data_IF_265237968059
#
_entry.id   IF_265237968059
#
_cell.length_a   1.000
_cell.length_b   1.000
_cell.length_c   1.000
_cell.angle_alpha   90.00
_cell.angle_beta   90.00
_cell.angle_gamma   90.00
#
_symmetry.space_group_name_H-M   'P 1'
#
loop_
_entity.id
_entity.type
_entity.pdbx_description
1 polymer ?
#
# COMPACT_ATOMS: atom_id res chain seq x y z
N UNK A 1 -1.98 23.09 -10.07
CA UNK A 1 -2.24 21.46 -10.11
C UNK A 1 -2.55 20.95 -9.15
N UNK A 2 -3.92 20.43 -9.22
CA UNK A 2 -4.13 19.28 -7.81
C UNK A 2 -4.15 18.28 -8.86
N UNK A 3 -3.40 17.24 -8.57
CA UNK A 3 -2.79 15.69 -8.95
C UNK A 3 -3.31 15.05 -9.69
N UNK A 4 -4.20 15.68 -11.41
CA UNK A 4 -4.56 14.84 -12.28
C UNK A 4 -3.70 14.16 -13.14
N UNK A 5 -4.38 12.68 -13.36
CA UNK A 5 -3.77 11.39 -13.89
C UNK A 5 -4.33 10.76 -15.26
N UNK A 6 -3.86 11.39 -16.31
CA UNK A 6 -5.19 10.36 -17.12
C UNK A 6 -5.16 9.47 -17.05
N UNK A 7 -6.31 8.76 -17.28
CA UNK A 7 -6.57 7.21 -17.36
C UNK A 7 -5.87 6.59 -18.66
N UNK A 8 -4.92 5.89 -18.63
CA UNK A 8 -4.99 4.87 -19.83
C UNK A 8 -6.42 3.97 -20.07
N UNK A 9 -6.36 4.22 -21.45
CA UNK A 9 -7.76 3.36 -21.84
C UNK A 9 -7.56 2.09 -22.08
N UNK A 10 -6.88 1.27 -21.76
CA UNK A 10 -6.84 -0.41 -21.47
C UNK A 10 -7.15 -0.81 -19.59
N UNK A 11 -7.15 0.59 -19.15
CA UNK A 11 -7.06 0.22 -17.62
C UNK A 11 -8.85 0.87 -17.48
N UNK A 12 -9.18 1.84 -18.08
CA UNK A 12 -10.87 2.21 -18.14
C UNK A 12 -11.79 1.43 -18.90
N UNK A 13 -10.82 0.68 -19.80
CA UNK A 13 -12.04 -0.54 -20.54
C UNK A 13 -12.11 -1.88 -20.01
N UNK A 14 -10.74 -2.13 -18.78
CA UNK A 14 -10.67 -3.16 -18.27
C UNK A 14 -12.08 -2.81 -17.03
N UNK A 15 -11.87 -1.61 -16.42
CA UNK A 15 -13.05 -1.13 -15.35
C UNK A 15 -14.23 -1.27 -15.82
N UNK A 16 -14.65 -0.84 -17.25
CA UNK A 16 -16.11 -0.72 -17.51
C UNK A 16 -16.67 -2.80 -18.11
N UNK A 17 -15.58 -3.42 -18.22
CA UNK A 17 -15.48 -4.83 -18.43
C UNK A 17 -15.63 -5.83 -16.52
N UNK A 18 -15.18 -5.07 -16.03
CA UNK A 18 -14.76 -6.15 -14.40
C UNK A 18 -16.39 -5.06 -13.70
N UNK A 19 -16.51 -4.10 -14.03
CA UNK A 19 -17.93 -3.35 -13.35
C UNK A 19 -19.10 -4.36 -14.00
N UNK A 20 -19.20 -5.08 -15.34
CA UNK A 20 -19.85 -5.92 -15.40
C UNK A 20 -21.56 -4.88 -16.31
N UNK A 21 -20.88 -3.68 -17.08
CA UNK A 21 -21.71 -3.18 -17.60
C UNK A 21 -22.60 -4.10 -18.89
N UNK A 22 -23.93 -3.73 -18.81
CA UNK A 22 -24.65 -4.35 -20.03
C UNK A 22 -25.83 -3.82 -19.91
N UNK A 23 -26.61 -3.94 -21.03
CA UNK A 23 -27.69 -3.10 -21.46
C UNK A 23 -27.81 -1.28 -21.33
N UNK A 24 -28.33 -1.20 -21.17
CA UNK A 24 -28.60 0.64 -20.73
C UNK A 24 -28.65 0.81 -18.99
N UNK A 25 -27.52 1.57 -18.86
CA UNK A 25 -27.32 1.96 -17.81
C UNK A 25 -26.79 3.37 -17.51
N UNK A 26 -27.46 3.80 -16.49
CA UNK A 26 -26.65 5.52 -15.80
C UNK A 26 -25.76 5.35 -15.30
N UNK A 27 -24.65 5.85 -16.17
CA UNK A 27 -23.36 6.27 -15.38
C UNK A 27 -22.28 7.19 -15.41
N UNK A 28 -22.05 7.49 -14.21
CA UNK A 28 -21.19 8.81 -13.87
C UNK A 28 -19.29 8.58 -13.63
N UNK A 29 -18.75 9.43 -14.64
CA UNK A 29 -17.54 9.96 -13.78
C UNK A 29 -17.63 11.28 -13.48
N UNK A 30 -17.51 11.00 -11.80
CA UNK A 30 -17.68 12.60 -11.00
C UNK A 30 -16.30 13.43 -11.23
N UNK A 31 -15.26 12.66 -11.54
CA UNK A 31 -13.71 13.50 -11.56
C UNK A 31 -13.46 13.34 -13.27
N UNK A 32 -14.35 13.02 -14.06
CA UNK A 32 -13.58 13.24 -15.65
C UNK A 32 -12.82 13.67 -16.21
N UNK A 33 -11.84 14.18 -15.70
CA UNK A 33 -10.64 15.11 -16.49
C UNK A 33 -10.98 15.50 -18.23
N UNK A 34 -10.21 15.14 -18.85
CA UNK A 34 -10.30 15.40 -20.61
C UNK A 34 -11.63 14.30 -20.70
N UNK A 35 -12.20 13.60 -19.96
CA UNK A 35 -12.91 12.72 -20.25
C UNK A 35 -12.80 11.10 -20.89
N UNK A 36 -11.81 10.46 -20.33
CA UNK A 36 -11.48 9.41 -20.72
C UNK A 36 -12.03 8.01 -20.56
N UNK A 37 -13.24 8.12 -19.72
CA UNK A 37 -14.14 7.27 -19.00
C UNK A 37 -15.19 7.20 -20.18
N UNK A 38 -15.69 8.95 -20.13
CA UNK A 38 -16.71 9.68 -21.36
C UNK A 38 -16.30 9.05 -22.63
N UNK A 39 -15.01 8.81 -23.52
CA UNK A 39 -14.88 8.56 -24.74
C UNK A 39 -15.33 6.85 -24.91
N UNK A 40 -14.72 6.10 -24.10
CA UNK A 40 -14.62 4.51 -24.30
C UNK A 40 -15.78 3.91 -24.11
N UNK A 41 -16.57 4.58 -23.34
CA UNK A 41 -18.00 3.91 -22.71
C UNK A 41 -18.38 2.93 -23.30
N UNK A 42 -18.91 1.81 -23.17
CA UNK A 42 -20.23 0.80 -24.03
C UNK A 42 -20.83 1.58 -24.86
N UNK A 43 -21.54 1.36 -25.93
CA UNK A 43 -22.71 1.84 -26.38
C UNK A 43 -23.86 1.27 -25.83
N UNK A 44 -24.62 2.39 -26.00
CA UNK A 44 -26.18 2.23 -25.49
C UNK A 44 -26.39 2.77 -23.98
N UNK A 45 -24.73 3.05 -23.45
CA UNK A 45 -24.99 4.09 -22.00
C UNK A 45 -24.92 5.01 -21.58
N UNK A 46 -26.29 5.62 -20.69
CA UNK A 46 -26.46 7.11 -20.19
C UNK A 46 -25.41 7.87 -19.59
N UNK A 47 -24.12 8.07 -20.34
CA UNK A 47 -22.99 8.73 -19.48
C UNK A 47 -23.08 9.78 -19.39
N UNK A 48 -22.60 10.60 -17.51
CA UNK A 48 -22.74 11.79 -16.92
C UNK A 48 -21.50 11.93 -17.02
N UNK A 49 -20.76 13.38 -16.66
CA UNK A 49 -19.42 14.05 -16.33
C UNK A 49 -19.70 14.98 -15.61
N UNK A 50 -18.69 15.21 -14.49
CA UNK A 50 -18.52 16.41 -13.68
C UNK A 50 -17.06 16.73 -13.68
N UNK A 51 -16.40 17.72 -14.10
CA UNK A 51 -15.32 18.02 -13.54
C UNK A 51 -15.12 19.45 -13.00
N UNK A 52 -14.03 19.72 -11.83
CA UNK A 52 -13.97 21.07 -11.47
C UNK A 52 -13.21 21.61 -11.99
N UNK A 53 -12.16 20.95 -12.77
CA UNK A 53 -10.62 21.98 -13.60
C UNK A 53 -11.31 23.03 -15.00
N UNK A 54 -11.58 23.72 -15.22
CA UNK A 54 -12.99 24.70 -16.31
C UNK A 54 -11.79 23.97 -17.94
N UNK A 55 -10.65 24.44 -17.95
CA UNK A 55 -9.88 23.90 -18.76
C UNK A 55 -10.08 22.16 -19.65
N UNK A 56 -10.45 20.76 -18.77
CA UNK A 56 -10.85 20.09 -18.30
C UNK A 56 -12.35 19.89 -18.89
N UNK A 57 -13.39 20.53 -18.03
CA UNK A 57 -14.61 20.76 -18.57
C UNK A 57 -14.79 21.31 -19.46
N UNK A 58 -14.77 21.97 -20.63
CA UNK A 58 -14.43 22.61 -21.89
C UNK A 58 -14.59 21.70 -22.71
N UNK A 59 -13.65 20.84 -22.82
CA UNK A 59 -13.04 19.54 -23.86
C UNK A 59 -14.17 18.16 -22.79
N UNK A 60 -14.60 17.94 -21.62
CA UNK A 60 -15.52 16.66 -21.60
C UNK A 60 -16.90 17.00 -22.14
N UNK A 61 -17.15 18.29 -21.62
CA UNK A 61 -18.99 18.52 -21.85
C UNK A 61 -19.06 18.33 -23.45
N UNK A 62 -18.27 18.15 -24.65
CA UNK A 62 -18.44 17.67 -25.57
C UNK A 62 -18.70 16.15 -26.03
N UNK A 63 -18.45 15.52 -24.97
CA UNK A 63 -18.46 13.98 -25.29
C UNK A 63 -19.71 13.70 -24.76
N UNK A 64 -20.47 14.20 -23.89
CA UNK A 64 -22.18 13.57 -23.32
C UNK A 64 -22.72 14.85 -23.68
N UNK A 65 -24.10 14.73 -23.67
CA UNK A 65 -25.18 15.87 -24.01
C UNK A 65 -25.07 16.54 -22.60
N UNK A 66 -25.47 17.96 -23.11
CA UNK A 66 -24.79 19.21 -22.14
C UNK A 66 -26.10 18.86 -20.37
N UNK A 67 -27.01 18.44 -21.00
CA UNK A 67 -28.21 18.21 -19.32
C UNK A 67 -27.49 16.57 -18.90
N UNK A 68 -26.22 16.33 -19.75
CA UNK A 68 -25.20 15.06 -18.74
C UNK A 68 -24.12 15.12 -18.15
N UNK A 69 -23.74 16.86 -18.52
CA UNK A 69 -22.17 17.51 -18.03
C UNK A 69 -22.22 18.39 -16.67
N UNK A 70 -21.95 18.39 -15.50
CA UNK A 70 -21.59 19.43 -14.67
C UNK A 70 -20.42 19.90 -14.69
N UNK A 71 -19.88 21.44 -15.02
CA UNK A 71 -18.55 21.90 -14.31
C UNK A 71 -18.75 22.29 -13.04
N UNK A 72 -18.00 21.87 -12.35
CA UNK A 72 -17.90 22.32 -10.92
C UNK A 72 -17.47 21.14 -10.18
N UNK A 73 -17.62 21.28 -8.92
CA UNK A 73 -17.20 20.43 -7.42
C UNK A 73 -18.05 19.29 -7.53
N UNK A 74 -17.72 18.02 -7.89
CA UNK A 74 -18.55 16.95 -7.83
C UNK A 74 -19.13 16.56 -6.34
N UNK A 75 -18.14 16.86 -5.56
CA UNK A 75 -18.58 17.21 -3.89
C UNK A 75 -20.40 18.05 -3.26
N UNK A 76 -20.21 18.80 -4.06
CA UNK A 76 -20.87 19.96 -4.07
C UNK A 76 -22.29 19.94 -5.03
N UNK A 77 -21.62 19.74 -6.20
CA UNK A 77 -22.41 19.96 -7.65
C UNK A 77 -23.74 18.70 -8.05
N UNK A 78 -22.95 17.51 -7.43
CA UNK A 78 -24.19 16.18 -7.62
C UNK A 78 -24.92 15.87 -6.39
N UNK A 79 -24.92 16.92 -5.64
CA UNK A 79 -26.00 16.43 -4.36
C UNK A 79 -27.12 15.89 -5.00
N UNK A 80 -28.23 16.77 -5.58
CA UNK A 80 -29.36 15.82 -6.63
C UNK A 80 -29.61 14.97 -7.19
N UNK A 81 -28.57 14.39 -7.34
CA UNK A 81 -28.59 13.23 -8.17
C UNK A 81 -28.14 11.86 -7.81
N UNK A 82 -27.61 12.10 -6.21
CA UNK A 82 -27.22 11.10 -5.13
C UNK A 82 -28.22 9.77 -5.14
N UNK A 83 -27.95 8.14 -5.40
CA UNK A 83 -28.95 7.55 -5.24
C UNK A 83 -29.37 7.14 -6.70
N UNK A 84 -29.18 7.87 -7.89
CA UNK A 84 -29.77 7.51 -8.97
C UNK A 84 -29.05 7.33 -10.01
N UNK A 85 -27.62 6.48 -10.08
CA UNK A 85 -26.79 5.46 -11.18
C UNK A 85 -27.12 4.51 -10.88
N UNK A 86 -26.54 3.76 -11.82
CA UNK A 86 -26.09 2.01 -12.16
C UNK A 86 -25.08 2.02 -11.59
N UNK A 87 -23.98 2.86 -11.93
CA UNK A 87 -22.14 2.61 -11.93
C UNK A 87 -21.49 4.25 -11.66
N UNK A 88 -21.17 4.39 -10.93
CA UNK A 88 -20.34 5.33 -10.46
C UNK A 88 -18.31 4.79 -11.00
N UNK A 89 -18.07 5.27 -11.80
CA UNK A 89 -16.69 4.78 -12.66
C UNK A 89 -15.62 5.72 -12.31
N UNK A 90 -14.68 5.57 -12.55
CA UNK A 90 -13.96 7.17 -12.64
C UNK A 90 -11.94 6.43 -11.61
N UNK A 91 -10.76 7.68 -12.12
CA UNK A 91 -9.97 7.62 -11.27
C UNK A 91 -10.16 9.41 -10.79
N UNK A 92 -10.37 9.37 -9.27
CA UNK A 92 -10.40 10.42 -8.56
C UNK A 92 -8.89 11.03 -8.39
N UNK A 93 -8.76 12.24 -7.71
CA UNK A 93 -7.56 12.85 -7.87
C UNK A 93 -6.98 12.62 -6.00
N UNK A 94 -5.61 12.03 -6.55
CA UNK A 94 -5.31 11.20 -4.94
C UNK A 94 -4.34 12.44 -4.29
N UNK A 95 -3.57 12.15 -3.05
CA UNK A 95 -2.57 13.19 -2.47
C UNK A 95 -2.66 14.51 -2.48
N UNK A 96 -4.08 15.04 -2.43
CA UNK A 96 -5.18 16.29 -2.16
C UNK A 96 -5.33 16.20 -0.79
N UNK A 97 -5.87 16.82 0.02
CA UNK A 97 -6.54 17.00 1.30
C UNK A 97 -7.76 18.31 1.29
N UNK A 98 -8.75 17.85 1.51
CA UNK A 98 -10.07 18.57 1.94
C UNK A 98 -9.25 19.07 3.66
N UNK A 99 -9.16 20.50 3.69
CA UNK A 99 -9.41 20.78 5.51
C UNK A 99 -10.92 21.35 5.92
N UNK A 100 -11.35 21.30 7.51
CA UNK A 100 -11.92 22.08 7.57
C UNK A 100 -12.10 23.87 7.66
N UNK A 101 -11.01 23.99 7.25
CA UNK A 101 -10.54 25.52 7.20
C UNK A 101 -10.87 26.07 5.82
N UNK A 102 -10.59 25.20 4.91
CA UNK A 102 -10.90 25.45 3.36
C UNK A 102 -12.03 25.14 3.02
N UNK A 103 -12.79 24.01 3.35
CA UNK A 103 -13.48 22.96 2.89
C UNK A 103 -14.91 22.89 3.86
N UNK A 104 -15.03 22.94 4.79
CA UNK A 104 -15.73 22.63 5.91
C UNK A 104 -17.25 21.91 6.22
N UNK A 105 -17.89 22.24 4.82
CA UNK A 105 -19.29 22.02 4.18
C UNK A 105 -18.48 20.50 3.69
N UNK A 106 -18.03 20.16 2.80
CA UNK A 106 -17.67 19.28 2.47
C UNK A 106 -17.11 18.27 3.35
N UNK A 107 -16.08 18.72 4.52
CA UNK A 107 -16.14 17.24 5.46
C UNK A 107 -17.17 16.98 6.47
N UNK A 108 -17.53 18.18 6.61
CA UNK A 108 -19.45 17.89 7.13
C UNK A 108 -20.54 17.12 6.91
N UNK A 109 -20.14 17.43 5.18
CA UNK A 109 -21.23 16.25 4.88
C UNK A 109 -20.98 15.00 4.07
N UNK A 110 -19.86 14.57 4.58
CA UNK A 110 -19.70 13.00 4.42
C UNK A 110 -19.16 12.26 5.82
N UNK A 111 -19.71 11.05 5.65
CA UNK A 111 -19.49 10.50 7.08
C UNK A 111 -17.97 10.08 7.19
N UNK A 112 -17.26 9.83 5.89
CA UNK A 112 -15.76 9.72 6.41
C UNK A 112 -14.94 11.16 6.83
N UNK A 113 -15.63 12.20 6.77
CA UNK A 113 -14.94 13.39 6.96
C UNK A 113 -15.69 13.85 8.03
N UNK A 114 -16.57 13.72 8.85
CA UNK A 114 -17.40 14.14 10.02
C UNK A 114 -16.75 13.93 11.27
N UNK A 115 -16.45 14.80 12.08
CA UNK A 115 -15.59 15.12 13.11
C UNK A 115 -14.17 15.20 12.52
N UNK A 116 -13.48 15.45 11.48
CA UNK A 116 -12.23 15.39 11.33
C UNK A 116 -11.65 16.98 10.81
N UNK A 117 -10.54 17.30 11.49
CA UNK A 117 -9.82 18.79 10.52
C UNK A 117 -9.24 18.49 9.23
N UNK A 118 -9.27 17.81 8.76
CA UNK A 118 -8.90 17.36 7.07
C UNK A 118 -8.53 15.98 6.78
N UNK A 119 -9.44 15.20 5.32
CA UNK A 119 -9.94 14.20 4.72
C UNK A 119 -8.48 14.23 3.39
N UNK A 120 -8.20 13.03 3.31
CA UNK A 120 -7.95 12.69 1.96
C UNK A 120 -9.06 12.53 1.04
N UNK A 121 -8.77 13.64 -0.30
CA UNK A 121 -9.82 13.22 -1.42
C UNK A 121 -10.09 12.51 -1.92
N UNK A 122 -9.48 11.43 -1.61
CA UNK A 122 -9.70 9.86 -2.28
C UNK A 122 -10.31 8.98 -1.67
N UNK A 123 -10.25 9.15 -0.15
CA UNK A 123 -11.03 8.74 0.53
C UNK A 123 -12.60 9.32 0.61
N UNK A 124 -13.15 10.59 0.79
CA UNK A 124 -13.94 11.65 0.53
C UNK A 124 -14.93 10.89 -1.06
N UNK A 125 -13.98 10.74 -2.17
CA UNK A 125 -14.47 10.57 -3.63
C UNK A 125 -14.81 8.86 -3.26
N UNK A 126 -14.26 7.83 -2.48
CA UNK A 126 -14.52 6.59 -2.40
C UNK A 126 -16.25 7.07 -1.68
N UNK A 127 -16.51 7.78 -1.14
CA UNK A 127 -18.01 8.08 -0.45
C UNK A 127 -18.74 8.49 -1.41
N UNK A 128 -18.38 9.45 -1.88
CA UNK A 128 -19.33 9.92 -3.03
C UNK A 128 -19.19 9.03 -4.43
N UNK A 129 -19.06 8.17 -5.04
CA UNK A 129 -19.12 7.16 -5.36
C UNK A 129 -20.22 6.04 -4.86
N UNK A 130 -20.07 5.98 -3.73
CA UNK A 130 -21.49 5.19 -2.99
C UNK A 130 -22.28 6.02 -2.97
N UNK A 131 -22.31 7.07 -2.48
CA UNK A 131 -23.88 8.04 -2.15
C UNK A 131 -24.30 8.41 -3.93
N UNK A 132 -23.68 8.32 -4.88
CA UNK A 132 -24.16 8.94 -6.28
C UNK A 132 -25.16 7.58 -6.93
N UNK A 133 -24.63 5.93 -6.64
CA UNK A 133 -25.33 4.76 -7.01
C UNK A 133 -26.02 4.68 -5.53
N UNK A 134 -27.37 3.53 -7.01
CA UNK A 134 -28.59 3.41 -6.36
C UNK A 134 -28.44 2.14 -5.64
N UNK A 135 -29.15 1.41 -4.49
CA UNK A 135 -28.94 -0.09 -3.93
C UNK A 135 -28.91 -0.50 -4.64
N UNK A 136 -28.09 -1.72 -4.85
CA UNK A 136 -27.28 -2.62 -5.84
C UNK A 136 -26.72 -2.13 -6.98
N UNK A 137 -26.26 -0.77 -7.03
CA UNK A 137 -25.71 -0.19 -8.46
C UNK A 137 -24.26 -0.31 -7.50
N UNK A 138 -22.99 -0.21 -8.89
CA UNK A 138 -21.69 -0.40 -8.69
C UNK A 138 -21.08 0.93 -8.74
N UNK A 139 -19.59 0.69 -7.67
CA UNK A 139 -18.92 1.39 -7.88
C UNK A 139 -17.50 0.71 -8.56
N UNK A 140 -16.90 1.18 -9.33
CA UNK A 140 -15.35 1.36 -10.33
C UNK A 140 -14.93 2.28 -9.98
N UNK A 141 -13.52 2.20 -9.24
CA UNK A 141 -12.80 3.07 -8.55
C UNK A 141 -11.19 2.80 -8.43
N UNK A 142 -10.24 3.98 -8.79
CA UNK A 142 -9.21 3.56 -8.48
C UNK A 142 -8.72 4.06 -7.47
N UNK A 143 -7.86 3.67 -6.90
CA UNK A 143 -7.52 4.24 -5.42
C UNK A 143 -5.62 3.73 -5.01
N UNK A 144 -5.33 4.71 -4.57
CA UNK A 144 -3.88 4.80 -4.10
C UNK A 144 -3.74 3.45 -2.87
N UNK A 145 -2.61 3.01 -2.71
CA UNK A 145 -2.79 1.69 -1.68
C UNK A 145 -2.86 2.33 -0.28
N UNK A 146 -2.90 3.10 0.48
CA UNK A 146 -3.07 3.77 1.58
C UNK A 146 -4.79 3.57 2.27
N UNK A 147 -5.49 3.70 1.29
CA UNK A 147 -6.63 3.39 2.06
C UNK A 147 -7.12 1.65 2.34
N UNK A 148 -6.36 0.98 1.09
CA UNK A 148 -6.63 -0.14 1.14
C UNK A 148 -5.81 -1.50 2.27
N UNK A 149 -4.52 -0.20 2.84
CA UNK A 149 -3.10 -1.57 3.60
C UNK A 149 -3.22 -0.16 5.10
N UNK A 150 -3.09 0.77 4.90
CA UNK A 150 -2.58 1.83 6.16
C UNK A 150 -3.72 1.63 7.45
N UNK A 151 -2.93 1.80 8.37
CA UNK A 151 -3.37 1.64 9.93
C UNK A 151 -4.40 2.81 10.16
N UNK A 152 -4.39 3.90 9.91
CA UNK A 152 -4.82 4.92 10.17
C UNK A 152 -5.97 4.80 9.44
N UNK A 153 -6.29 4.59 8.34
CA UNK A 153 -7.55 3.87 7.02
C UNK A 153 -8.25 2.78 7.71
N UNK A 154 -8.07 2.19 8.89
CA UNK A 154 -8.70 0.75 8.98
C UNK A 154 -10.24 1.49 9.54
N UNK A 155 -10.52 2.58 9.55
CA UNK A 155 -11.91 2.92 10.04
C UNK A 155 -13.17 3.07 8.66
N UNK A 156 -11.75 3.18 7.44
CA UNK A 156 -12.60 3.52 5.63
C UNK A 156 -12.62 2.18 5.10
N UNK A 157 -12.09 1.27 5.58
CA UNK A 157 -12.38 -0.14 5.24
C UNK A 157 -13.60 -0.62 6.20
N UNK A 158 -14.11 -0.19 7.50
CA UNK A 158 -14.71 -1.14 8.40
C UNK A 158 -16.09 -0.21 7.92
N UNK A 159 -16.05 1.45 7.63
CA UNK A 159 -17.44 2.03 6.75
C UNK A 159 -17.64 1.42 5.48
N UNK A 160 -16.79 0.98 4.64
CA UNK A 160 -16.98 0.49 3.25
C UNK A 160 -17.74 -1.10 3.68
N UNK A 161 -17.14 -1.86 4.14
CA UNK A 161 -17.78 -3.31 4.31
C UNK A 161 -19.09 -3.05 4.60
N UNK A 162 -18.98 -2.05 5.81
CA UNK A 162 -20.93 -2.27 6.15
C UNK A 162 -21.90 -1.33 4.81
N UNK A 163 -21.38 -0.86 3.87
CA UNK A 163 -21.92 -0.17 2.75
C UNK A 163 -22.33 -0.94 1.72
N UNK A 164 -21.04 -1.65 1.87
CA UNK A 164 -20.98 -1.92 -0.10
C UNK A 164 -20.27 -3.79 0.28
N UNK A 165 -20.66 -4.43 -0.85
CA UNK A 165 -19.97 -5.73 -1.04
C UNK A 165 -18.66 -5.55 -1.70
N UNK A 166 -17.06 -5.57 -1.70
CA UNK A 166 -16.23 -5.50 -2.16
C UNK A 166 -16.00 -6.58 -2.99
N UNK A 167 -16.56 -6.64 -4.37
CA UNK A 167 -16.68 -7.93 -5.16
C UNK A 167 -15.20 -7.46 -5.88
N UNK A 168 -14.46 -7.23 -6.29
CA UNK A 168 -12.82 -7.47 -6.68
C UNK A 168 -11.57 -5.92 -6.71
N UNK A 169 -10.45 -6.58 -5.79
CA UNK A 169 -10.05 -5.60 -6.08
C UNK A 169 -8.54 -5.98 -7.27
N UNK A 170 -7.74 -5.06 -7.82
CA UNK A 170 -7.24 -5.46 -8.88
C UNK A 170 -6.02 -4.47 -8.91
N UNK A 171 -4.88 -5.01 -8.60
CA UNK A 171 -3.74 -4.01 -8.55
C UNK A 171 -2.95 -3.58 -9.50
N UNK A 172 -3.11 -2.59 -9.63
CA UNK A 172 -2.16 -2.18 -11.41
C UNK A 172 -0.72 -2.05 -11.03
N UNK A 173 0.04 -2.41 -12.38
CA UNK A 173 1.63 -1.92 -12.24
C UNK A 173 2.12 -0.79 -11.95
N UNK A 174 3.25 -0.78 -11.47
CA UNK A 174 3.57 0.89 -11.24
C UNK A 174 3.99 1.43 -12.27
N UNK A 175 3.76 3.03 -12.04
CA UNK A 175 4.53 3.85 -13.58
C UNK A 175 3.17 3.97 -14.76
N UNK A 176 2.16 3.55 -14.16
CA UNK A 176 1.19 4.01 -15.45
C UNK A 176 0.67 4.59 -15.26
N UNK A 177 1.01 5.93 -14.02
CA UNK A 177 0.10 6.77 -14.64
C UNK A 177 1.38 7.78 -14.25
N UNK A 178 1.57 8.89 -15.22
CA UNK A 178 2.77 9.93 -15.67
C UNK A 178 2.20 10.79 -14.27
N UNK A 179 3.81 11.08 -14.02
CA UNK A 179 4.23 11.74 -12.73
C UNK A 179 3.51 11.39 -11.17
N UNK A 180 3.18 10.19 -11.10
CA UNK A 180 3.01 9.15 -9.90
C UNK A 180 3.85 8.27 -9.74
N UNK A 181 4.73 8.01 -8.73
CA UNK A 181 5.04 6.50 -8.78
C UNK A 181 3.75 5.52 -7.60
N UNK A 182 3.06 6.27 -7.18
CA UNK A 182 2.12 5.41 -6.21
C UNK A 182 1.64 4.37 -6.80
N UNK A 183 1.60 3.00 -6.34
CA UNK A 183 0.90 1.97 -6.53
C UNK A 183 -0.62 1.86 -6.36
N UNK A 184 -1.45 1.74 -7.61
CA UNK A 184 -2.90 2.20 -7.65
C UNK A 184 -3.63 1.06 -7.57
N UNK A 185 -4.91 0.54 -7.59
CA UNK A 185 -5.75 -0.63 -7.61
C UNK A 185 -7.32 -0.26 -7.94
N UNK A 186 -7.65 -1.09 -8.77
CA UNK A 186 -8.98 -0.86 -8.89
C UNK A 186 -9.70 -1.65 -8.16
N UNK A 187 -10.61 -0.82 -7.37
CA UNK A 187 -12.01 -1.26 -6.27
C UNK A 187 -13.23 -1.43 -6.96
N UNK A 188 -13.70 -2.85 -7.06
CA UNK A 188 -15.01 -2.88 -7.47
C UNK A 188 -15.59 -3.03 -6.21
N UNK A 189 -16.80 -2.43 -6.18
CA UNK A 189 -17.86 -3.12 -5.39
C UNK A 189 -19.40 -2.53 -5.05
N UNK A 190 -20.21 -3.41 -4.77
CA UNK A 190 -21.46 -3.24 -5.02
C UNK A 190 -22.14 -2.75 -3.49
N UNK A 191 -23.14 -1.18 -3.67
CA UNK A 191 -23.72 -1.15 -2.70
C UNK A 191 -24.68 -1.46 -2.13
N UNK A 192 -24.82 -1.94 -1.19
CA UNK A 192 -25.75 -2.76 -0.57
C UNK A 192 -27.10 -2.63 -0.02
N UNK A 193 -28.28 -3.12 -0.34
CA UNK A 193 -29.11 -2.29 -0.04
C UNK A 193 -29.55 -3.00 1.52
N UNK A 194 -29.03 -3.59 1.90
CA UNK A 194 -29.52 -4.04 3.85
C UNK A 194 -27.71 -4.38 4.52
N UNK A 195 -27.31 -3.94 5.61
CA UNK A 195 -26.15 -4.09 6.01
C UNK A 195 -25.90 -5.65 6.50
N UNK A 196 -25.22 -6.08 6.00
CA UNK A 196 -25.00 -7.59 6.21
C UNK A 196 -24.39 -7.50 7.50
N UNK A 197 -24.87 -9.17 8.86
CA UNK A 197 -23.75 -9.44 10.02
C UNK A 197 -23.88 -11.19 9.70
N UNK A 198 -23.09 -11.27 9.62
CA UNK A 198 -21.80 -10.89 9.84
C UNK A 198 -21.06 -10.78 7.71
N UNK A 199 -20.16 -9.77 7.61
CA UNK A 199 -19.35 -9.37 6.73
C UNK A 199 -18.80 -10.65 6.44
N UNK A 200 -19.16 -11.54 5.61
CA UNK A 200 -18.70 -13.02 5.15
C UNK A 200 -18.12 -13.00 4.03
N UNK A 201 -18.44 -11.98 2.84
CA UNK A 201 -19.14 -11.92 1.35
C UNK A 201 -17.22 -12.10 1.13
N UNK A 202 -16.83 -12.92 -0.10
CA UNK A 202 -15.39 -12.94 -0.26
C UNK A 202 -15.01 -12.04 -2.02
N UNK A 203 -13.84 -11.73 -1.55
CA UNK A 203 -13.61 -10.67 -2.22
C UNK A 203 -12.40 -11.58 -3.35
N UNK A 204 -12.81 -11.26 -4.52
CA UNK A 204 -11.38 -11.24 -5.52
C UNK A 204 -10.06 -10.47 -5.52
N UNK A 205 -9.31 -11.08 -5.35
CA UNK A 205 -7.87 -10.34 -5.59
C UNK A 205 -7.45 -10.35 -6.21
N UNK A 206 -6.77 -9.82 -7.46
CA UNK A 206 -5.75 -9.84 -8.55
C UNK A 206 -4.53 -8.59 -8.78
N UNK A 207 -3.38 -9.20 -8.79
CA UNK A 207 -2.33 -8.27 -8.96
C UNK A 207 -2.37 -9.15 -10.34
N UNK A 208 -1.83 -7.47 -11.02
CA UNK A 208 -1.65 -7.11 -12.64
C UNK A 208 0.36 -6.75 -12.65
N UNK A 209 1.41 -7.35 -12.87
CA UNK A 209 2.13 -7.35 -13.41
C UNK A 209 2.32 -6.25 -14.67
N UNK A 210 1.43 -6.44 -15.80
CA UNK A 210 1.57 -5.39 -16.83
C UNK A 210 0.32 -5.10 -17.54
N UNK A 211 -0.22 -4.25 -18.08
CA UNK A 211 -1.50 -4.18 -18.84
C UNK A 211 -1.82 -4.77 -19.51
N UNK A 212 -1.21 -5.54 -20.22
CA UNK A 212 -2.06 -7.24 -21.27
C UNK A 212 -2.51 -7.79 -20.58
N UNK A 213 -2.31 -7.75 -19.19
CA UNK A 213 -3.53 -9.07 -18.65
C UNK A 213 -4.35 -8.71 -18.07
N UNK A 214 -4.56 -7.08 -18.10
CA UNK A 214 -6.49 -6.44 -17.93
C UNK A 214 -7.09 -6.84 -19.15
N UNK A 215 -6.51 -7.41 -20.40
CA UNK A 215 -7.36 -7.13 -21.68
C UNK A 215 -8.57 -8.50 -21.27
N UNK A 216 -8.34 -9.78 -20.96
CA UNK A 216 -9.27 -10.52 -21.07
C UNK A 216 -10.03 -10.79 -19.44
N UNK A 217 -9.72 -9.68 -18.66
CA UNK A 217 -10.59 -9.36 -17.45
C UNK A 217 -12.56 -9.52 -17.68
N UNK A 218 -13.06 -9.97 -16.99
CA UNK A 218 -14.86 -9.73 -16.91
C UNK A 218 -15.25 -9.99 -15.74
N UNK A 219 -16.44 -9.31 -15.62
CA UNK A 219 -17.27 -9.98 -14.62
C UNK A 219 -18.14 -11.29 -14.63
N UNK A 220 -18.07 -12.08 -13.54
CA UNK A 220 -18.53 -13.05 -13.71
C UNK A 220 -17.91 -14.44 -13.92
N UNK A 221 -16.48 -13.87 -15.29
CA UNK A 221 -16.01 -15.10 -15.15
C UNK A 221 -14.25 -15.33 -14.81
N UNK A 222 -14.23 -14.97 -13.19
CA UNK A 222 -12.93 -14.54 -12.76
C UNK A 222 -12.77 -15.79 -12.25
N UNK A 223 -13.61 -17.08 -11.59
CA UNK A 223 -12.62 -17.83 -10.85
C UNK A 223 -12.20 -19.19 -12.27
N UNK A 224 -13.11 -19.23 -13.49
CA UNK A 224 -12.70 -20.03 -14.79
C UNK A 224 -11.47 -19.54 -15.13
N UNK A 225 -11.06 -18.38 -14.95
CA UNK A 225 -10.55 -17.38 -16.14
C UNK A 225 -8.98 -17.33 -16.12
N UNK A 226 -8.80 -17.12 -14.50
CA UNK A 226 -7.08 -16.86 -14.16
C UNK A 226 -7.04 -17.24 -13.03
N UNK A 227 -5.81 -18.58 -13.09
CA UNK A 227 -5.47 -18.79 -11.48
C UNK A 227 -5.07 -17.85 -10.61
N UNK A 228 -4.32 -16.56 -10.86
CA UNK A 228 -3.75 -16.00 -10.32
C UNK A 228 -4.48 -14.94 -9.06
N UNK A 229 -6.22 -15.37 -9.56
CA UNK A 229 -7.31 -14.68 -8.72
C UNK A 229 -7.14 -15.19 -7.23
N UNK A 230 -6.95 -14.90 -6.17
CA UNK A 230 -7.49 -15.07 -4.52
C UNK A 230 -8.73 -14.64 -3.99
N UNK A 231 -9.45 -15.66 -3.54
CA UNK A 231 -10.55 -14.99 -2.67
C UNK A 231 -10.17 -15.46 -1.65
N UNK A 232 -10.73 -13.99 -1.03
CA UNK A 232 -10.49 -13.69 0.65
C UNK A 232 -11.89 -13.45 1.19
N UNK A 233 -11.87 -13.04 2.60
CA UNK A 233 -12.89 -12.20 3.39
C UNK A 233 -12.24 -11.22 3.58
N UNK A 234 -12.51 -10.12 3.24
CA UNK A 234 -11.51 -8.77 3.71
C UNK A 234 -11.95 -8.25 5.04
N UNK A 235 -13.04 -8.50 5.57
CA UNK A 235 -13.11 -8.56 7.02
C UNK A 235 -11.99 -9.28 7.89
N UNK A 236 -11.41 -10.22 7.28
CA UNK A 236 -10.57 -10.94 8.52
C UNK A 236 -9.25 -10.39 7.55
N UNK A 237 -9.02 -9.62 6.69
CA UNK A 237 -7.43 -9.12 6.48
C UNK A 237 -7.54 -7.50 6.61
N UNK A 238 -6.41 -7.33 7.50
CA UNK A 238 -5.44 -5.90 7.80
C UNK A 238 -5.04 -5.48 6.81
N UNK A 239 -4.45 -5.54 5.69
CA UNK A 239 -3.96 -5.51 4.46
C UNK A 239 -4.42 -6.30 3.45
N UNK A 240 -6.23 -5.04 2.57
CA UNK A 240 -6.79 -5.48 1.17
C UNK A 240 -5.83 -5.47 0.15
N UNK A 241 -4.55 -5.21 -0.09
CA UNK A 241 -3.43 -5.04 -1.42
C UNK A 241 -3.71 -6.57 -1.65
N UNK A 242 -4.03 -7.02 -3.51
CA UNK A 242 -3.73 -8.52 -3.48
C UNK A 242 -2.14 -8.92 -3.14
N UNK A 243 -1.14 -8.14 -3.53
CA UNK A 243 0.22 -8.28 -2.81
C UNK A 243 0.52 -8.66 -1.81
N UNK A 244 -0.19 -8.06 -0.50
CA UNK A 244 -0.24 -8.44 0.91
C UNK A 244 -0.80 -9.90 0.91
N UNK A 245 -1.87 -10.23 0.21
CA UNK A 245 -2.39 -11.41 0.40
C UNK A 245 -1.50 -12.58 -0.58
N UNK A 246 -1.35 -12.05 -1.85
CA UNK A 246 -0.37 -13.03 -2.61
C UNK A 246 1.05 -13.55 -1.93
N UNK A 247 1.48 -13.37 -0.51
CA UNK A 247 2.30 -14.11 0.06
C UNK A 247 2.59 -14.90 -0.12
N UNK A 248 3.78 -15.67 -0.53
CA UNK A 248 4.40 -16.73 -1.11
C UNK A 248 4.11 -18.09 -0.18
N UNK A 249 3.36 -17.96 0.30
CA UNK A 249 3.26 -19.69 1.64
C UNK A 249 4.03 -20.81 0.45
N UNK A 250 4.10 -20.51 -0.57
CA UNK A 250 4.78 -21.13 -1.84
C UNK A 250 5.97 -21.27 -2.36
N UNK A 251 6.12 -20.51 -2.23
CA UNK A 251 7.67 -19.60 -2.62
C UNK A 251 8.94 -19.96 -1.41
N UNK A 252 8.14 -19.89 -0.36
CA UNK A 252 9.16 -20.63 0.83
C UNK A 252 9.20 -21.63 1.34
N UNK A 253 7.96 -22.51 1.27
CA UNK A 253 7.63 -23.47 1.42
C UNK A 253 7.41 -23.70 2.79
N UNK A 254 6.89 -24.43 3.58
CA UNK A 254 5.95 -25.05 5.09
C UNK A 254 6.67 -24.82 6.00
N UNK A 255 8.25 -24.52 6.25
CA UNK A 255 9.17 -23.98 7.25
C UNK A 255 9.66 -22.61 6.89
N UNK A 256 8.74 -21.71 7.56
CA UNK A 256 8.67 -20.11 7.86
C UNK A 256 9.20 -19.94 8.92
N UNK A 257 9.94 -18.54 9.52
CA UNK A 257 9.75 -18.19 10.98
C UNK A 257 9.49 -16.59 10.78
N UNK A 258 9.27 -15.80 11.84
CA UNK A 258 9.37 -14.51 11.56
C UNK A 258 10.12 -14.13 11.90
N UNK A 259 11.04 -12.45 10.91
CA UNK A 259 12.20 -12.30 11.60
C UNK A 259 11.85 -11.59 12.84
N UNK A 260 10.74 -10.97 13.48
CA UNK A 260 10.91 -10.51 14.73
C UNK A 260 11.38 -11.56 15.42
N UNK A 261 10.66 -12.81 15.38
CA UNK A 261 11.44 -13.00 16.53
C UNK A 261 12.87 -13.63 16.54
N UNK A 262 13.18 -13.58 16.01
CA UNK A 262 14.74 -13.70 15.47
C UNK A 262 16.24 -12.72 15.69
N UNK A 263 15.07 -11.42 15.36
CA UNK A 263 15.96 -10.04 15.49
C UNK A 263 15.56 -9.31 16.29
N UNK A 264 15.60 -8.22 17.21
CA UNK A 264 15.63 -7.24 17.68
C UNK A 264 15.28 -5.82 16.47
N UNK A 265 14.76 -5.24 16.20
CA UNK A 265 14.96 -4.26 15.53
C UNK A 265 14.73 -2.81 15.79
N UNK A 266 15.53 -2.18 15.53
CA UNK A 266 15.78 -0.78 15.82
C UNK A 266 15.87 0.23 14.52
N UNK A 267 15.41 1.93 14.29
CA UNK A 267 15.74 2.39 13.78
C UNK A 267 16.98 3.15 14.16
N UNK A 268 18.00 4.06 13.20
CA UNK A 268 18.94 4.67 13.43
C UNK A 268 18.48 5.92 13.66
N UNK A 269 19.42 7.31 13.87
CA UNK A 269 18.87 8.11 13.42
C UNK A 269 19.81 9.57 12.93
N UNK A 270 18.74 10.31 12.48
CA UNK A 270 19.55 11.69 11.73
C UNK A 270 18.80 12.77 12.53
N UNK A 271 19.16 14.30 12.66
CA UNK A 271 18.87 15.40 13.13
C UNK A 271 18.33 15.78 11.35
N UNK A 272 17.55 16.74 10.90
CA UNK A 272 17.22 17.68 9.80
C UNK A 272 17.31 19.04 10.25
N UNK A 273 17.63 19.75 8.67
CA UNK A 273 17.54 21.22 8.76
C UNK A 273 19.19 21.92 8.80
N UNK A 274 19.28 22.73 9.45
CA UNK A 274 20.45 23.39 10.24
C UNK A 274 21.37 23.03 11.08
N UNK A 275 20.77 22.07 11.73
CA UNK A 275 21.38 21.12 13.00
C UNK A 275 21.99 19.70 12.71
N UNK A 276 22.13 19.63 10.69
CA UNK A 276 23.37 18.51 10.20
C UNK A 276 24.75 19.22 10.03
N UNK A 277 25.50 18.59 10.55
CA UNK A 277 27.00 18.82 10.69
C UNK A 277 27.48 17.17 9.81
N UNK A 278 27.90 17.66 8.82
CA UNK A 278 28.97 16.26 8.49
C UNK A 278 29.90 17.02 8.12
N UNK A 279 30.83 15.98 8.31
CA UNK A 279 32.38 15.75 8.38
C UNK A 279 32.94 14.97 7.53
N UNK A 280 34.02 15.31 6.20
CA UNK A 280 34.17 14.31 4.77
C UNK A 280 35.59 13.65 4.76
N UNK A 281 36.22 13.55 6.27
CA UNK A 281 36.91 12.50 6.72
C UNK A 281 36.96 12.13 7.67
N UNK A 282 37.74 11.11 7.68
CA UNK A 282 37.54 10.38 9.30
C UNK A 282 38.81 11.26 10.43
N UNK A 283 38.54 10.98 11.50
CA UNK A 283 39.57 11.46 12.16
C UNK A 283 39.09 11.55 13.90
N UNK A 284 40.27 11.71 15.20
CA UNK A 284 39.74 11.75 16.53
C UNK A 284 38.25 12.41 16.77
N UNK A 285 37.07 11.51 17.51
CA UNK A 285 35.96 11.90 17.64
C UNK A 285 35.05 11.65 16.85
N UNK A 286 35.63 10.98 15.79
CA UNK A 286 34.13 11.03 14.65
C UNK A 286 34.14 9.75 14.32
N UNK A 287 32.44 9.50 14.50
CA UNK A 287 32.00 8.69 14.08
C UNK A 287 31.40 8.31 12.66
N UNK A 288 31.86 7.11 11.72
CA UNK A 288 31.03 7.17 10.51
C UNK A 288 29.43 6.69 10.98
N UNK A 289 28.99 7.72 9.53
CA UNK A 289 27.47 7.55 9.37
C UNK A 289 26.89 6.85 8.15
N UNK A 290 26.48 5.87 8.37
CA UNK A 290 26.29 4.73 7.70
C UNK A 290 24.84 5.44 6.42
N UNK A 291 24.75 5.68 5.59
CA UNK A 291 23.36 6.20 4.91
C UNK A 291 23.03 5.51 3.76
N UNK A 292 22.28 5.60 3.60
CA UNK A 292 21.54 4.50 2.37
C UNK A 292 22.13 3.95 1.16
N UNK A 293 22.74 5.15 0.79
CA UNK A 293 23.86 5.13 0.09
C UNK A 293 25.05 3.96 0.32
N UNK A 294 25.41 4.23 0.92
CA UNK A 294 26.61 3.38 1.52
C UNK A 294 26.30 2.10 0.83
N UNK A 295 24.80 1.39 1.41
CA UNK A 295 24.53 0.24 1.50
C UNK A 295 23.94 -0.37 -0.01
N UNK A 296 25.06 -1.30 -0.69
CA UNK A 296 25.32 -1.65 -2.64
C UNK A 296 23.82 -2.18 -2.44
N UNK A 297 23.77 -1.79 -3.70
CA UNK A 297 22.70 -2.90 -4.79
C UNK A 297 22.74 -4.38 -4.26
N UNK A 298 24.50 -5.00 -4.77
CA UNK A 298 24.24 -6.41 -4.52
C UNK A 298 24.55 -6.79 -2.72
N UNK A 299 24.25 -5.99 -2.21
CA UNK A 299 24.45 -5.96 -0.53
C UNK A 299 26.28 -5.45 -0.33
N UNK A 300 26.04 -5.62 0.97
CA UNK A 300 27.68 -5.16 1.80
C UNK A 300 28.03 -3.39 1.73
N UNK A 301 29.03 -2.82 2.27
CA UNK A 301 29.01 -1.72 2.65
C UNK A 301 30.34 -1.10 1.24
N UNK A 302 29.87 0.05 0.95
CA UNK A 302 30.47 1.01 0.40
C UNK A 302 30.90 2.32 0.71
N UNK A 303 32.19 2.43 1.13
CA UNK A 303 33.12 3.02 1.75
C UNK A 303 33.89 3.74 1.09
N UNK A 304 34.01 3.34 -0.01
CA UNK A 304 35.51 4.10 -0.73
C UNK A 304 34.99 5.53 -1.30
N UNK A 305 33.26 5.83 -1.45
CA UNK A 305 33.60 7.41 -1.46
C UNK A 305 31.86 7.88 -0.98
N UNK A 306 32.03 8.71 -0.71
CA UNK A 306 30.74 9.57 0.10
C UNK A 306 30.30 8.98 1.21
N UNK A 307 31.66 9.19 2.41
CA UNK A 307 31.28 8.68 3.24
C UNK A 307 30.66 9.88 4.26
N UNK A 308 30.29 9.62 5.20
CA UNK A 308 30.11 11.09 6.17
C UNK A 308 30.65 10.54 7.70
N UNK A 309 31.07 11.75 8.05
CA UNK A 309 31.30 11.38 9.70
C UNK A 309 30.68 12.12 10.74
N UNK A 310 30.35 12.61 11.65
CA UNK A 310 29.80 13.16 12.72
C UNK A 310 30.22 13.30 14.16
N UNK A 311 30.43 14.17 15.03
CA UNK A 311 31.28 14.27 15.61
C UNK A 311 30.77 13.51 17.02
N UNK A 312 31.33 12.93 17.47
CA UNK A 312 31.10 11.60 18.51
C UNK A 312 30.75 12.04 20.11
N UNK A 313 30.51 13.95 20.16
CA UNK A 313 30.20 14.38 21.08
C UNK A 313 29.02 16.12 20.66
N UNK A 314 28.77 15.83 19.19
CA UNK A 314 27.62 16.23 18.67
C UNK A 314 26.28 16.21 19.17
N UNK A 315 25.37 16.58 18.48
CA UNK A 315 23.92 16.41 18.51
C UNK A 315 23.59 14.97 17.78
N UNK A 316 23.85 15.47 16.66
CA UNK A 316 23.98 13.91 15.69
C UNK A 316 24.30 12.89 16.18
N UNK A 317 25.42 12.67 16.86
CA UNK A 317 25.32 11.21 17.87
C UNK A 317 24.33 10.85 18.94
N UNK A 318 23.98 9.34 18.36
CA UNK A 318 23.00 8.72 19.72
C UNK A 318 23.51 7.03 19.19
N UNK A 319 24.24 6.93 20.47
CA UNK A 319 24.08 5.57 20.74
C UNK A 319 23.32 4.72 20.56
N UNK A 320 22.20 4.69 21.08
CA UNK A 320 21.22 3.82 20.87
C UNK A 320 21.29 3.30 18.97
N UNK A 321 22.00 4.15 18.24
CA UNK A 321 21.81 4.15 16.79
C UNK A 321 23.26 3.70 16.00
N UNK A 322 24.33 2.93 17.04
CA UNK A 322 25.47 2.62 16.89
C UNK A 322 25.31 0.90 16.19
N UNK A 323 25.58 0.76 15.23
CA UNK A 323 25.52 -0.66 14.41
C UNK A 323 26.98 -1.19 14.91
N UNK A 324 27.14 -2.79 15.67
CA UNK A 324 28.34 -3.16 16.15
C UNK A 324 28.52 -4.47 15.12
N UNK A 325 29.14 -5.00 15.17
CA UNK A 325 29.78 -6.15 14.41
C UNK A 325 28.49 -7.28 14.26
N UNK A 326 28.13 -7.93 13.46
CA UNK A 326 27.24 -9.02 13.14
C UNK A 326 25.66 -7.93 12.88
N UNK A 327 25.70 -7.11 13.02
CA UNK A 327 24.28 -6.74 12.95
C UNK A 327 23.87 -6.33 11.50
N UNK A 328 22.46 -6.77 11.21
CA UNK A 328 22.47 -6.64 9.49
C UNK A 328 21.63 -4.53 9.50
N UNK A 329 22.31 -4.04 8.58
CA UNK A 329 21.41 -2.85 8.13
C UNK A 329 20.57 -3.14 7.11
N UNK A 330 19.27 -2.66 7.27
CA UNK A 330 18.49 -2.30 6.06
C UNK A 330 17.66 -1.25 5.84
N UNK A 331 17.74 -1.26 4.67
CA UNK A 331 17.45 -0.06 4.18
C UNK A 331 15.99 0.11 3.59
N UNK A 332 15.60 1.06 4.82
CA UNK A 332 13.85 1.14 4.82
C UNK A 332 12.87 2.39 3.97
N UNK A 333 13.92 2.87 3.50
CA UNK A 333 13.38 4.14 2.34
C UNK A 333 14.05 4.38 1.13
N UNK A 334 13.52 5.09 -0.09
CA UNK A 334 13.99 4.96 -0.83
C UNK A 334 13.86 4.78 -2.28
N UNK A 335 13.10 5.25 -3.28
CA UNK A 335 12.99 4.35 -4.85
C UNK A 335 13.88 4.14 -5.44
N UNK A 336 14.19 3.05 -5.18
CA UNK A 336 15.25 2.13 -5.95
C UNK A 336 16.47 1.94 -5.04
N UNK A 337 16.93 2.20 -3.52
CA UNK A 337 17.81 1.73 -2.72
C UNK A 337 16.28 0.91 -1.30
N UNK A 338 15.77 1.28 -1.49
CA UNK A 338 15.13 0.58 0.04
C UNK A 338 14.98 -1.29 -0.01
N UNK A 339 15.12 -1.97 0.87
CA UNK A 339 15.21 -3.31 0.94
C UNK A 339 16.39 -3.79 0.94
N UNK A 340 17.51 -2.72 0.02
CA UNK A 340 19.51 -3.44 0.12
C UNK A 340 19.46 -3.42 1.41
N UNK A 341 20.56 -4.62 2.30
CA UNK A 341 20.78 -4.91 3.43
C UNK A 341 22.46 -5.21 3.28
N UNK A 342 22.99 -5.30 4.46
CA UNK A 342 24.43 -4.76 4.62
C UNK A 342 24.56 -5.65 5.66
N UNK A 343 26.00 -6.76 6.04
CA UNK A 343 26.08 -6.77 7.32
C UNK A 343 27.60 -5.91 7.61
N UNK A 344 27.30 -5.42 9.04
CA UNK A 344 28.51 -4.99 9.63
C UNK A 344 29.83 -5.67 10.09
N UNK A 345 30.74 -5.53 9.21
CA UNK A 345 32.13 -5.97 9.47
C UNK A 345 32.77 -5.89 10.97
N UNK A 346 33.44 -6.39 10.94
CA UNK A 346 34.39 -6.58 12.59
C UNK A 346 35.25 -5.40 12.01
N UNK A 347 35.63 -4.69 13.50
CA UNK A 347 36.81 -3.79 13.77
C UNK A 347 35.69 -2.12 12.83
N UNK A 348 34.55 -2.01 12.65
CA UNK A 348 34.22 -0.80 11.99
C UNK A 348 33.39 -0.31 12.92
N UNK A 349 33.22 0.72 13.53
CA UNK A 349 32.43 1.54 14.30
C UNK A 349 31.43 2.60 13.66
N UNK A 350 30.55 2.85 13.19
CA UNK A 350 29.68 3.49 12.75
C UNK A 350 27.84 3.69 13.30
N UNK A 351 27.15 4.66 13.21
CA UNK A 351 26.07 4.87 13.51
C UNK A 351 25.38 4.63 12.03
N UNK A 352 24.01 4.58 11.97
CA UNK A 352 22.80 3.91 10.72
C UNK A 352 22.04 5.88 11.18
N UNK A 353 21.84 6.41 10.13
CA UNK A 353 21.08 7.38 9.98
C UNK A 353 19.44 6.75 9.99
N UNK A 354 18.70 7.64 9.86
CA UNK A 354 17.47 7.17 9.92
C UNK A 354 16.34 6.52 8.52
N UNK A 355 17.39 6.27 8.03
CA UNK A 355 16.83 5.77 6.28
C UNK A 355 17.16 4.45 6.67
N UNK A 356 18.01 3.96 7.58
CA UNK A 356 18.30 2.47 8.04
C UNK A 356 17.58 2.04 9.04
N UNK A 357 17.14 0.79 9.08
CA UNK A 357 16.98 -0.59 10.50
C UNK A 357 18.08 -1.19 10.54
N UNK A 358 18.42 -1.40 12.16
CA UNK A 358 19.54 -2.21 12.28
C UNK A 358 18.78 -3.44 13.03
N UNK A 359 19.38 -4.68 12.31
CA UNK A 359 18.47 -5.73 13.11
C UNK A 359 19.52 -6.59 13.68
N UNK A 360 19.32 -6.78 14.94
CA UNK A 360 20.58 -7.37 16.62
C UNK A 360 19.86 -8.33 16.51
N UNK A 361 20.88 -9.83 16.17
CA UNK A 361 20.24 -11.14 15.93
C UNK A 361 19.76 -11.18 17.83
N UNK A 362 18.78 -12.00 18.11
CA UNK A 362 18.19 -12.72 19.16
C UNK A 362 18.54 -13.85 19.72
N UNK A 363 18.99 -14.98 17.96
CA UNK A 363 19.22 -16.31 18.19
C UNK A 363 20.59 -16.94 17.42
N UNK A 364 20.60 -17.82 16.81
CA UNK A 364 21.92 -18.30 16.73
C UNK A 364 21.26 -18.26 15.21
N UNK A 365 20.95 -16.76 13.97
CA UNK A 365 21.08 -16.70 12.41
C UNK A 365 22.36 -16.97 11.99
N UNK A 366 22.48 -17.00 10.48
CA UNK A 366 23.33 -17.06 9.90
C UNK A 366 23.35 -15.67 9.40
N UNK A 367 23.66 -14.58 9.77
CA UNK A 367 23.58 -13.48 9.36
C UNK A 367 24.12 -13.02 7.71
N UNK A 368 25.19 -13.53 7.16
CA UNK A 368 25.43 -13.75 6.10
C UNK A 368 24.83 -14.25 5.17
N UNK A 369 23.72 -15.21 5.22
CA UNK A 369 23.02 -16.07 4.13
C UNK A 369 21.98 -15.46 4.41
N UNK A 370 21.07 -14.59 5.44
CA UNK A 370 20.45 -14.07 5.83
C UNK A 370 20.48 -12.78 4.68
N UNK A 371 21.70 -11.87 4.62
CA UNK A 371 22.00 -10.62 3.70
C UNK A 371 21.70 -11.13 2.56
N UNK A 372 22.07 -12.51 1.95
CA UNK A 372 22.03 -12.74 0.78
C UNK A 372 20.78 -12.96 0.04
N UNK A 373 20.07 -13.35 1.34
CA UNK A 373 18.84 -14.10 0.70
C UNK A 373 17.73 -12.79 1.16
N UNK A 374 18.07 -11.67 1.23
CA UNK A 374 17.57 -10.37 1.49
C UNK A 374 17.75 -9.75 0.04
N UNK A 375 19.26 -9.59 -0.34
CA UNK A 375 19.16 -9.42 -1.75
C UNK A 375 19.10 -10.08 -3.15
N UNK A 376 18.68 -11.55 -2.91
CA UNK A 376 17.70 -12.83 -3.59
C UNK A 376 16.73 -12.00 -4.42
N UNK A 377 16.26 -12.28 -5.48
CA UNK A 377 15.28 -11.49 -6.20
C UNK A 377 13.87 -12.36 -5.18
N UNK A 378 14.19 -13.75 -4.69
CA UNK A 378 12.81 -13.71 -3.69
C UNK A 378 12.77 -12.79 -2.62
N UNK A 379 13.62 -12.72 -2.17
CA UNK A 379 13.84 -11.91 -0.74
C UNK A 379 13.76 -9.89 -1.32
N UNK A 380 13.69 -10.06 -1.85
CA UNK A 380 13.38 -8.29 -2.83
C UNK A 380 12.10 -8.26 -3.02
N UNK A 381 11.47 -10.02 -3.28
CA UNK A 381 10.03 -9.85 -3.89
C UNK A 381 8.94 -9.95 -2.49
N UNK A 382 9.76 -10.52 -1.51
CA UNK A 382 8.94 -10.42 0.01
C UNK A 382 9.32 -9.39 0.52
N UNK A 383 10.11 -8.22 0.03
CA UNK A 383 10.66 -6.97 0.66
C UNK A 383 9.81 -5.70 0.42
N UNK A 384 9.51 -5.83 -1.06
CA UNK A 384 8.60 -5.20 -2.28
C UNK A 384 7.08 -4.90 -1.36
N UNK A 385 6.43 -6.21 -1.15
CA UNK A 385 5.34 -6.75 -0.40
C UNK A 385 4.70 -5.63 0.65
N UNK A 386 6.35 -5.08 1.78
CA UNK A 386 5.71 -4.83 2.51
C UNK A 386 5.82 -3.40 2.66
N UNK A 387 7.06 -2.91 1.34
CA UNK A 387 6.73 -1.17 0.92
C UNK A 387 5.60 -0.50 1.17
N UNK A 388 5.51 0.81 1.32
CA UNK A 388 3.85 1.54 1.41
C UNK A 388 5.03 2.93 1.30
N UNK A 389 4.14 3.61 1.08
CA UNK A 389 4.22 4.92 0.38
C UNK A 389 3.54 5.80 -1.08
N UNK A 390 3.44 7.05 -1.01
CA UNK A 390 2.77 7.43 -2.29
C UNK A 390 3.95 8.19 -2.93
N UNK A 391 5.29 7.94 -3.71
CA UNK A 391 6.40 8.87 -3.80
C UNK A 391 7.68 8.41 -3.46
N UNK A 392 7.46 8.28 -2.43
CA UNK A 392 8.85 7.63 -1.48
C UNK A 392 8.33 6.20 -0.86
N UNK A 393 9.09 5.45 -1.45
CA UNK A 393 8.49 3.92 -0.65
C UNK A 393 9.41 3.49 0.12
N UNK A 394 8.59 3.18 1.66
CA UNK A 394 9.31 2.53 2.51
C UNK A 394 8.83 1.25 3.26
N UNK A 395 9.72 0.83 4.10
CA UNK A 395 8.94 -0.23 5.06
C UNK A 395 9.12 0.05 6.37
N UNK A 396 8.08 0.09 7.02
CA UNK A 396 8.35 0.17 8.61
C UNK A 396 8.97 -1.04 9.39
N UNK A 397 9.59 -0.69 10.46
CA UNK A 397 9.80 -1.61 11.48
C UNK A 397 9.04 -2.80 12.14
N UNK A 398 7.63 -2.51 11.93
CA UNK A 398 6.37 -3.46 12.56
C UNK A 398 6.47 -4.30 10.92
N UNK A 399 6.20 -4.23 10.09
CA UNK A 399 6.05 -4.34 9.10
C UNK A 399 7.20 -5.84 8.57
N UNK A 400 8.45 -5.08 9.02
CA UNK A 400 9.70 -5.82 8.48
C UNK A 400 9.85 -6.95 9.59
N UNK A 401 9.48 -6.72 11.01
CA UNK A 401 9.54 -7.70 11.79
C UNK A 401 8.09 -8.97 11.81
N UNK A 402 7.38 -8.84 10.94
CA UNK A 402 6.08 -9.65 10.79
C UNK A 402 6.38 -10.67 9.43
N UNK A 403 8.06 -10.07 8.55
CA UNK A 403 8.53 -10.80 7.50
C UNK A 403 8.63 -12.15 7.86
N UNK A 404 8.32 -13.17 6.96
CA UNK A 404 8.63 -14.57 6.94
C UNK A 404 9.50 -14.85 6.19
N UNK A 405 10.63 -15.30 7.10
CA UNK A 405 12.11 -15.97 6.24
C UNK A 405 12.04 -17.61 6.47
N UNK A 406 12.99 -18.39 4.90
CA UNK A 406 12.52 -19.86 5.20
C UNK A 406 13.83 -20.00 6.57
N UNK A 407 12.94 -21.11 7.09
CA UNK A 407 13.83 -21.76 8.67
C UNK A 407 14.95 -22.09 8.30
N UNK A 408 15.60 -22.54 7.02
CA UNK A 408 16.96 -22.88 6.30
C UNK A 408 17.74 -22.01 6.76
N UNK A 409 17.85 -20.99 6.91
CA UNK A 409 18.85 -19.49 7.10
C UNK A 409 19.03 -19.84 8.86
N UNK A 410 18.57 -20.82 9.50
CA UNK A 410 18.39 -20.73 10.84
C UNK A 410 19.81 -21.73 10.95
N UNK A 411 21.08 -22.01 11.72
CA UNK A 411 22.17 -22.83 11.65
C UNK A 411 21.19 -23.75 12.38
N UNK A 412 21.82 -24.70 11.92
CA UNK A 412 20.90 -26.21 12.13
C UNK A 412 20.90 -26.77 13.75
N UNK A 413 21.30 -26.22 14.86
CA UNK A 413 21.31 -26.21 16.11
C UNK A 413 19.95 -25.81 16.85
N UNK A 414 19.52 -24.48 16.18
CA UNK A 414 18.02 -24.45 16.93
C UNK A 414 16.83 -24.77 15.95
N UNK A 415 16.61 -25.83 15.67
CA UNK A 415 15.36 -26.96 14.70
C UNK A 415 15.17 -27.60 15.83
N UNK A 416 15.87 -27.90 17.04
CA UNK A 416 15.45 -28.54 17.86
C UNK A 416 14.67 -27.91 19.24
N UNK A 417 14.68 -26.17 19.49
CA UNK A 417 14.19 -25.59 20.21
C UNK A 417 12.74 -25.31 19.79
N UNK A 418 12.17 -25.02 18.32
CA UNK A 418 11.03 -25.27 18.11
C UNK A 418 9.96 -26.14 18.58
N UNK A 419 10.75 -27.44 18.21
CA UNK A 419 9.74 -28.88 19.05
C UNK A 419 9.63 -28.76 20.65
N UNK A 420 10.25 -27.87 21.07
CA UNK A 420 10.29 -28.23 22.73
C UNK A 420 9.23 -26.88 22.96
N UNK A 421 9.06 -25.74 22.18
CA UNK A 421 8.71 -24.58 22.54
C UNK A 421 7.14 -24.58 22.09
N UNK A 422 7.06 -25.46 20.58
CA UNK A 422 5.83 -25.36 20.62
C UNK A 422 5.13 -26.67 21.97
N UNK A 423 6.14 -28.01 22.21
CA UNK A 423 5.34 -28.57 23.02
C UNK A 423 4.94 -28.09 24.32
N UNK A 424 5.96 -26.79 24.87
CA UNK A 424 5.74 -26.20 26.18
C UNK A 424 4.53 -25.04 26.60
N UNK A 425 4.35 -24.76 24.89
CA UNK A 425 2.80 -24.06 24.89
C UNK A 425 1.52 -25.00 24.47
N UNK A 426 1.76 -26.34 23.80
CA UNK A 426 0.70 -27.39 23.97
C UNK A 426 0.49 -27.87 25.53
N UNK A 427 1.43 -27.96 26.47
CA UNK A 427 1.30 -28.63 28.11
C UNK A 427 0.19 -27.39 28.06
N UNK A 428 1.16 -26.07 28.79
CA UNK A 428 0.32 -24.88 29.29
C UNK A 428 -1.24 -24.60 28.60
N UNK A 429 -1.70 -24.95 27.47
CA UNK A 429 -2.74 -24.91 27.03
C UNK A 429 -3.74 -26.27 27.59
N UNK A 430 -2.99 -27.39 27.87
CA UNK A 430 -3.56 -28.68 28.16
C UNK A 430 -4.02 -28.63 30.18
N UNK A 431 -2.77 -27.91 30.74
CA UNK A 431 -2.84 -27.55 32.05
C UNK A 431 -4.08 -26.93 32.61
N UNK A 432 -4.11 -25.56 31.57
CA UNK A 432 -5.56 -24.49 31.64
C UNK A 432 -6.75 -25.04 31.62
N UNK A 433 -6.71 -25.84 30.78
CA UNK A 433 -8.16 -26.71 30.41
C UNK A 433 -8.77 -27.80 31.28
N UNK A 434 -7.42 -28.26 32.89
CA UNK A 434 -7.66 -29.57 33.40
C UNK A 434 -8.16 -28.90 34.81
N UNK A 435 -7.85 -27.45 34.71
CA UNK A 435 -8.37 -26.67 35.99
C UNK A 435 -9.66 -26.11 36.43
N UNK A 436 -9.89 -25.79 35.20
CA UNK A 436 -11.46 -25.04 34.85
C UNK A 436 -12.76 -25.99 34.75
N UNK A 437 -12.57 -27.36 35.36
CA UNK A 437 -13.50 -28.60 35.41
C UNK A 437 -13.43 -29.01 37.06
#
# INVERSE_FOLDING_TARGET
MIGQFFTPEIVADCMFRVAGVHGRQRVIDPSCGDGSFLRIAPNGQEMYGCEIDPQFAAVAKFLVPAKRFVAGDAMTSLVDVWGTFDLAIGNPPFSAQASLEKRPKILQGFDLGAGRTSQCLEVLFLELFLKLVKPNGRIAIILPDGPLSNKPFQYVRDWLLRRAHVEAIISLPRGIFNRTTAKTNILIAQKRSVAPQPYRDATLLLECKDLGELKPLRLGDWEKMDPRWKKIVLAEAEDWRPEAQSGNRRILGDKTVRLGDLFKLRTGYALYGDKRQFLESPGDKRVLLIRAKNVAPEGGLRLDRNCAYIPSDGEMFCEQSVVRPGEIMFVRVGAGCYGRTALMPPGLEAQADDWIHVLTPLADVDSNRLVEWFNSETGRTEVRQLAKGVGTLSVSKSSLAELRIPSNLLRSNNLVLESATVQAKTQRRRSRFRMAN
#
